data_IF_859139224522
#
_entry.id   IF_859139224522
#
_cell.length_a   1.000
_cell.length_b   1.000
_cell.length_c   1.000
_cell.angle_alpha   90.00
_cell.angle_beta   90.00
_cell.angle_gamma   90.00
#
_symmetry.space_group_name_H-M   'P 1'
#
loop_
_entity.id
_entity.type
_entity.pdbx_description
1 polymer ?
#
# COMPACT_ATOMS: atom_id res chain seq x y z
N UNK A 1 29.66 0.87 -3.93
CA UNK A 1 29.24 2.00 -4.46
C UNK A 1 28.53 1.90 -5.74
N UNK A 2 28.82 0.94 -6.92
CA UNK A 2 28.17 1.21 -7.98
C UNK A 2 26.73 0.48 -7.93
N UNK A 3 26.34 -0.54 -7.13
CA UNK A 3 25.11 -0.99 -6.68
C UNK A 3 24.28 -0.08 -6.24
N UNK A 4 24.22 1.11 -5.11
CA UNK A 4 23.58 1.80 -4.72
C UNK A 4 23.67 2.83 -5.70
N UNK A 5 24.94 3.22 -6.44
CA UNK A 5 24.43 4.22 -7.44
C UNK A 5 23.60 4.07 -8.26
N UNK A 6 23.51 2.92 -8.88
CA UNK A 6 22.68 2.07 -9.97
C UNK A 6 21.19 2.18 -9.20
N UNK A 7 20.37 1.87 -7.82
CA UNK A 7 19.64 2.01 -7.63
C UNK A 7 19.10 2.98 -7.20
N UNK A 8 19.59 4.09 -6.54
CA UNK A 8 19.65 5.66 -6.79
C UNK A 8 19.32 6.12 -7.67
N UNK A 9 19.48 6.05 -8.92
CA UNK A 9 19.75 6.33 -10.31
C UNK A 9 18.23 5.90 -10.34
N UNK A 10 17.86 4.51 -10.60
CA UNK A 10 16.57 4.10 -10.59
C UNK A 10 15.71 4.84 -10.17
N UNK A 11 15.64 4.85 -8.54
CA UNK A 11 14.96 5.93 -7.84
C UNK A 11 14.41 7.32 -8.48
N UNK A 12 15.73 7.89 -8.48
CA UNK A 12 15.21 9.36 -9.71
C UNK A 12 14.38 9.57 -10.90
N UNK A 13 14.66 8.22 -11.60
CA UNK A 13 13.79 8.24 -12.88
C UNK A 13 12.44 7.77 -12.43
N UNK A 14 12.21 7.37 -11.62
CA UNK A 14 10.83 7.25 -11.37
C UNK A 14 10.03 8.86 -11.27
N UNK A 15 10.65 9.73 -10.63
CA UNK A 15 10.12 11.07 -10.24
C UNK A 15 10.54 11.59 -11.83
N UNK A 16 11.60 11.41 -12.81
CA UNK A 16 11.97 11.95 -14.17
C UNK A 16 11.40 11.83 -15.10
N UNK A 17 11.11 10.28 -15.45
CA UNK A 17 10.21 9.91 -16.24
C UNK A 17 8.93 10.59 -16.62
N UNK A 18 8.19 10.50 -15.82
CA UNK A 18 6.50 10.69 -16.22
C UNK A 18 6.87 12.70 -16.14
N UNK A 19 7.66 13.06 -15.23
CA UNK A 19 7.80 14.48 -15.78
C UNK A 19 8.12 14.35 -17.12
N UNK A 20 9.16 14.45 -17.98
CA UNK A 20 9.60 14.28 -19.02
C UNK A 20 8.44 13.73 -20.30
N UNK A 21 7.74 12.89 -19.60
CA UNK A 21 6.45 12.53 -20.71
C UNK A 21 5.15 13.07 -20.86
N UNK A 22 5.35 13.92 -19.39
CA UNK A 22 4.30 14.91 -19.31
C UNK A 22 4.67 16.49 -20.24
N UNK A 23 5.75 16.96 -19.80
CA UNK A 23 6.40 17.85 -20.56
C UNK A 23 6.29 17.46 -21.97
N UNK A 24 6.54 16.46 -22.41
CA UNK A 24 6.55 16.12 -23.85
C UNK A 24 5.08 16.35 -24.29
N UNK A 25 4.39 16.28 -23.67
CA UNK A 25 2.88 15.91 -23.76
C UNK A 25 1.91 17.66 -24.18
N UNK A 26 2.22 17.86 -23.10
CA UNK A 26 1.28 19.73 -22.27
C UNK A 26 2.50 20.76 -22.85
N UNK A 27 3.55 20.60 -23.11
CA UNK A 27 4.61 21.97 -23.45
C UNK A 27 4.76 22.44 -22.29
N UNK A 28 4.43 21.74 -21.18
CA UNK A 28 4.75 22.59 -19.82
C UNK A 28 4.23 21.13 -18.61
N UNK A 29 3.91 21.74 -16.94
CA UNK A 29 3.49 20.85 -16.58
C UNK A 29 2.04 21.07 -16.05
N UNK A 30 1.60 19.62 -15.73
CA UNK A 30 0.15 19.32 -16.12
C UNK A 30 -0.68 20.49 -14.98
N UNK A 31 -2.03 20.24 -15.27
CA UNK A 31 -3.17 21.08 -14.88
C UNK A 31 -2.81 20.36 -13.03
N UNK A 32 -3.30 22.07 -12.29
CA UNK A 32 -3.13 21.48 -11.18
C UNK A 32 -1.39 21.17 -10.02
N UNK A 33 -0.95 20.99 -10.89
CA UNK A 33 0.60 20.49 -10.64
C UNK A 33 1.13 21.57 -9.23
N UNK A 34 1.64 21.03 -8.23
CA UNK A 34 2.17 21.82 -7.19
C UNK A 34 1.16 21.91 -6.15
N UNK A 35 -0.27 21.92 -6.37
CA UNK A 35 -1.27 22.50 -5.31
C UNK A 35 -1.31 21.18 -4.52
N UNK A 36 -1.23 21.71 -3.41
CA UNK A 36 -1.20 20.50 -2.37
C UNK A 36 -2.50 20.96 -0.91
N UNK A 37 -3.70 20.31 -0.61
CA UNK A 37 -3.66 18.78 -0.88
C UNK A 37 -3.89 18.92 -2.13
N UNK A 38 -3.70 17.84 -2.77
CA UNK A 38 -4.08 17.71 -4.71
C UNK A 38 -5.49 17.68 -4.69
N UNK A 39 -6.05 18.67 -6.22
CA UNK A 39 -7.20 19.45 -5.94
C UNK A 39 -8.10 17.88 -7.67
N UNK A 40 -8.81 18.60 -7.50
CA UNK A 40 -10.12 17.66 -8.84
C UNK A 40 -9.58 18.55 -9.86
N UNK A 41 -8.80 18.88 -10.85
CA UNK A 41 -8.32 19.83 -12.04
C UNK A 41 -8.99 19.79 -13.32
N UNK A 42 -9.20 18.40 -13.57
CA UNK A 42 -9.71 17.80 -14.95
C UNK A 42 -10.33 17.04 -14.90
N UNK A 43 -11.48 17.24 -16.00
CA UNK A 43 -12.69 16.14 -16.09
C UNK A 43 -11.80 14.87 -16.57
N UNK A 44 -12.52 13.73 -15.75
CA UNK A 44 -12.15 12.65 -16.56
C UNK A 44 -12.71 11.81 -17.69
N UNK A 45 -12.45 11.06 -18.40
CA UNK A 45 -12.75 10.65 -19.54
C UNK A 45 -14.03 9.57 -18.29
N UNK A 46 -15.22 9.64 -19.32
CA UNK A 46 -16.34 8.95 -19.16
C UNK A 46 -15.97 7.66 -19.53
N UNK A 47 -17.16 6.70 -18.44
CA UNK A 47 -17.12 5.42 -18.76
C UNK A 47 -16.59 4.54 -20.11
N UNK A 48 -15.45 3.61 -20.32
CA UNK A 48 -15.48 3.35 -21.61
C UNK A 48 -15.88 1.79 -20.97
N UNK A 49 -16.47 1.02 -21.94
CA UNK A 49 -16.89 -0.64 -22.06
C UNK A 49 -15.80 -1.23 -22.01
N UNK A 50 -14.99 -0.72 -23.05
CA UNK A 50 -13.49 -1.88 -23.54
C UNK A 50 -12.40 -1.82 -22.30
N UNK A 51 -12.06 -0.80 -21.81
CA UNK A 51 -11.39 -0.43 -20.46
C UNK A 51 -12.28 -1.61 -19.38
N UNK A 52 -13.45 -1.20 -18.86
CA UNK A 52 -13.70 -1.90 -18.09
C UNK A 52 -13.64 -3.34 -18.64
N UNK A 53 -14.31 -4.14 -19.59
CA UNK A 53 -14.11 -5.29 -19.64
C UNK A 53 -12.52 -6.26 -19.88
N UNK A 54 -11.91 -5.23 -20.08
CA UNK A 54 -10.29 -5.28 -20.35
C UNK A 54 -9.94 -5.34 -18.20
N UNK A 55 -10.98 -4.41 -17.55
CA UNK A 55 -9.90 -4.70 -16.36
C UNK A 55 -10.77 -5.91 -15.63
N UNK A 56 -12.23 -6.34 -15.91
CA UNK A 56 -12.66 -7.34 -15.13
C UNK A 56 -11.91 -8.44 -15.18
N UNK A 57 -11.89 -8.68 -17.02
CA UNK A 57 -11.00 -10.56 -17.31
C UNK A 57 -9.47 -10.51 -16.66
N UNK A 58 -9.08 -9.36 -15.94
CA UNK A 58 -7.57 -9.03 -15.61
C UNK A 58 -7.98 -9.53 -14.09
N UNK A 59 -9.27 -8.83 -13.51
CA UNK A 59 -9.44 -9.02 -12.13
C UNK A 59 -10.04 -10.60 -11.69
N UNK A 60 -10.36 -11.42 -12.64
CA UNK A 60 -11.29 -12.27 -12.75
C UNK A 60 -10.21 -13.42 -12.92
N UNK A 61 -8.80 -13.17 -13.33
CA UNK A 61 -7.76 -14.04 -13.29
C UNK A 61 -7.14 -14.13 -12.05
N UNK A 62 -6.88 -12.77 -11.62
CA UNK A 62 -6.42 -12.42 -10.47
C UNK A 62 -7.18 -12.83 -9.17
N UNK A 63 -8.50 -13.18 -9.32
CA UNK A 63 -9.15 -13.89 -8.13
C UNK A 63 -9.19 -15.53 -8.18
N UNK A 64 -9.37 -15.64 -9.51
CA UNK A 64 -9.28 -16.96 -9.83
C UNK A 64 -7.98 -17.56 -9.40
N UNK A 65 -6.78 -16.94 -9.72
CA UNK A 65 -4.88 -17.20 -9.20
C UNK A 65 -5.59 -17.61 -7.25
N UNK A 66 -5.74 -16.24 -7.06
CA UNK A 66 -5.58 -15.72 -5.63
C UNK A 66 -6.78 -17.37 -4.74
N UNK A 67 -7.68 -17.46 -5.27
CA UNK A 67 -8.94 -18.41 -4.75
C UNK A 67 -8.35 -19.66 -4.87
N UNK A 68 -8.21 -20.23 -6.25
CA UNK A 68 -7.82 -21.31 -7.09
C UNK A 68 -6.63 -22.01 -7.03
N UNK A 69 -5.38 -21.59 -6.13
CA UNK A 69 -3.94 -21.52 -6.88
C UNK A 69 -3.67 -23.05 -6.79
N UNK A 70 -4.41 -24.01 -6.35
CA UNK A 70 -4.26 -25.53 -7.10
C UNK A 70 -4.59 -25.06 -8.79
N UNK A 71 -5.27 -25.12 -9.35
CA UNK A 71 -4.94 -24.70 -10.81
C UNK A 71 -4.01 -23.98 -11.17
N UNK A 72 -3.36 -23.11 -10.39
CA UNK A 72 -1.89 -22.87 -11.08
C UNK A 72 -0.44 -23.71 -10.76
N UNK A 73 -0.78 -24.89 -10.31
CA UNK A 73 0.18 -25.83 -10.30
C UNK A 73 0.87 -25.71 -8.47
N UNK A 74 0.02 -24.71 -7.67
CA UNK A 74 0.53 -24.73 -6.12
C UNK A 74 -0.21 -26.39 -5.28
N UNK A 75 0.84 -26.69 -4.52
CA UNK A 75 0.53 -27.72 -3.94
C UNK A 75 0.42 -27.70 -2.49
N UNK A 76 -0.77 -28.67 -1.66
CA UNK A 76 -1.23 -28.52 -0.55
C UNK A 76 0.10 -28.51 0.16
N UNK A 77 0.42 -27.92 1.00
CA UNK A 77 1.22 -28.02 2.31
C UNK A 77 0.50 -28.63 3.31
N UNK A 78 1.45 -29.24 4.42
CA UNK A 78 0.93 -29.93 5.60
C UNK A 78 1.24 -28.55 6.21
N UNK A 79 -0.20 -27.76 7.04
CA UNK A 79 0.34 -27.15 8.17
C UNK A 79 0.02 -28.11 9.31
N UNK A 80 0.72 -27.08 10.54
CA UNK A 80 0.54 -27.70 11.94
C UNK A 80 -0.03 -26.69 12.52
N UNK A 81 -0.75 -27.66 13.24
CA UNK A 81 -1.86 -27.22 13.87
C UNK A 81 -1.03 -25.68 15.22
N UNK A 82 -1.26 -24.76 15.01
CA UNK A 82 -1.12 -23.50 16.29
C UNK A 82 -1.81 -24.04 17.44
N UNK A 83 -0.30 -24.03 18.36
CA UNK A 83 -1.33 -23.57 19.94
C UNK A 83 -1.26 -22.49 20.41
N UNK A 84 -2.76 -22.48 20.55
CA UNK A 84 -3.22 -21.92 21.63
C UNK A 84 -2.30 -20.64 22.46
N UNK A 85 -2.22 -19.22 21.82
CA UNK A 85 -0.96 -18.21 22.72
C UNK A 85 -1.86 -18.26 24.37
N UNK A 86 -1.32 -18.56 25.68
CA UNK A 86 -1.32 -18.39 26.94
C UNK A 86 -0.89 -16.86 27.08
N UNK A 87 -0.70 -16.32 26.10
CA UNK A 87 -0.66 -15.00 26.51
C UNK A 87 -1.31 -13.85 26.82
N UNK A 88 -1.59 -12.64 27.80
CA UNK A 88 -2.43 -11.93 27.53
C UNK A 88 -2.11 -10.66 26.34
N UNK A 89 -3.38 -9.97 26.24
CA UNK A 89 -3.18 -8.50 25.40
C UNK A 89 -2.06 -7.91 26.04
N UNK A 90 -0.94 -7.51 25.35
CA UNK A 90 -0.73 -6.48 26.14
C UNK A 90 -1.24 -4.61 26.00
N UNK A 91 -0.49 -3.75 26.98
CA UNK A 91 -1.48 -2.81 27.42
C UNK A 91 -1.38 -2.36 25.98
N UNK A 92 -0.80 -1.53 25.05
CA UNK A 92 -0.84 -0.75 23.99
C UNK A 92 -2.37 -1.51 23.17
N UNK A 93 -2.11 -2.52 23.22
CA UNK A 93 -4.10 -3.00 22.58
C UNK A 93 -5.13 -2.73 23.45
N UNK A 94 -5.10 -2.36 24.70
CA UNK A 94 -6.04 -1.61 25.43
C UNK A 94 -6.22 -0.13 25.48
N UNK A 95 -4.86 0.46 25.23
CA UNK A 95 -5.19 1.62 25.21
C UNK A 95 -5.69 2.22 24.16
N UNK A 96 -4.96 1.31 23.33
CA UNK A 96 -5.78 1.92 21.49
C UNK A 96 -7.35 1.57 21.11
N UNK A 97 -7.45 0.44 21.87
CA UNK A 97 -9.03 0.03 21.28
C UNK A 97 -9.75 1.41 22.19
N UNK A 98 -9.69 2.23 22.70
CA UNK A 98 -10.99 2.86 23.24
C UNK A 98 -10.98 4.41 22.64
N UNK A 99 -9.26 4.86 22.25
CA UNK A 99 -8.81 5.99 20.79
C UNK A 99 -9.48 5.36 19.37
N UNK A 100 -9.62 4.12 19.19
CA UNK A 100 -10.06 3.77 18.15
C UNK A 100 -12.13 4.02 18.14
N UNK A 101 -12.59 3.75 18.97
CA UNK A 101 -13.80 4.02 19.27
C UNK A 101 -13.90 5.07 19.23
N UNK A 102 -13.57 6.18 20.43
CA UNK A 102 -13.74 7.36 20.50
C UNK A 102 -13.71 8.15 19.08
N UNK A 103 -12.38 8.30 18.26
CA UNK A 103 -12.11 8.90 17.20
C UNK A 103 -12.74 8.18 15.54
N UNK A 104 -13.62 6.97 16.05
CA UNK A 104 -14.35 6.56 15.02
C UNK A 104 -15.75 7.04 15.25
N UNK A 105 -16.47 6.99 16.21
CA UNK A 105 -17.45 7.26 16.84
C UNK A 105 -18.07 9.26 16.59
N UNK A 106 -16.56 9.88 16.75
CA UNK A 106 -16.53 11.11 16.79
C UNK A 106 -16.52 11.42 14.98
N UNK A 107 -15.77 11.10 14.36
CA UNK A 107 -15.85 11.28 12.41
C UNK A 107 -17.16 10.80 11.77
N UNK A 108 -17.53 9.89 12.22
CA UNK A 108 -19.35 9.29 11.89
C UNK A 108 -20.58 10.10 12.55
N UNK A 109 -20.34 10.16 13.81
CA UNK A 109 -21.74 10.46 14.30
C UNK A 109 -21.73 12.01 14.57
N UNK A 110 -20.09 12.73 14.80
CA UNK A 110 -20.24 13.86 14.38
C UNK A 110 -21.62 14.73 15.12
N UNK A 111 -21.61 14.56 16.57
CA UNK A 111 -22.39 15.14 17.85
C UNK A 111 -21.43 16.27 17.98
N UNK A 112 -22.03 17.79 17.36
CA UNK A 112 -21.82 19.14 17.99
C UNK A 112 -21.16 19.36 18.84
N UNK A 113 -21.19 18.46 20.01
CA UNK A 113 -20.30 19.13 21.36
C UNK A 113 -18.91 18.83 20.93
N UNK A 114 -18.31 17.65 20.27
CA UNK A 114 -17.10 17.76 19.65
C UNK A 114 -16.42 18.42 18.12
N UNK A 115 -16.71 19.71 18.19
CA UNK A 115 -16.51 20.24 16.90
C UNK A 115 -15.41 20.27 16.58
N UNK A 116 -14.55 20.69 17.50
CA UNK A 116 -12.90 21.35 17.68
C UNK A 116 -11.95 20.06 17.15
N UNK A 117 -12.45 18.88 17.45
CA UNK A 117 -11.48 17.82 17.65
C UNK A 117 -11.77 17.06 16.55
N UNK A 118 -12.81 17.22 15.51
CA UNK A 118 -13.49 16.61 14.35
C UNK A 118 -12.33 16.12 13.14
N UNK A 119 -11.70 17.59 12.88
CA UNK A 119 -10.36 17.57 11.93
C UNK A 119 -8.78 16.82 12.42
N UNK A 120 -9.34 16.51 13.71
CA UNK A 120 -7.63 15.68 14.14
C UNK A 120 -7.99 14.01 14.53
N UNK A 121 -9.31 13.63 14.32
CA UNK A 121 -9.35 12.28 14.71
C UNK A 121 -9.02 11.36 14.17
N UNK A 122 -8.63 11.51 12.31
CA UNK A 122 -8.46 10.32 11.64
C UNK A 122 -6.85 9.77 12.10
N UNK A 123 -5.85 10.49 12.02
CA UNK A 123 -4.65 10.29 12.66
C UNK A 123 -4.30 9.28 13.60
N UNK A 124 -5.03 9.28 14.97
CA UNK A 124 -5.12 8.99 15.55
C UNK A 124 -6.22 7.82 15.69
N UNK A 125 -7.21 7.72 14.86
CA UNK A 125 -7.76 6.44 14.51
C UNK A 125 -6.86 5.42 14.20
N UNK A 126 -6.03 6.26 12.84
CA UNK A 126 -5.13 5.18 12.56
C UNK A 126 -3.90 4.30 13.26
N UNK A 127 -3.41 5.11 13.78
CA UNK A 127 -2.39 4.56 15.00
C UNK A 127 -3.16 3.79 15.72
N UNK A 128 -4.27 4.11 16.50
CA UNK A 128 -5.07 3.30 17.18
C UNK A 128 -5.31 1.81 16.19
N UNK A 129 -5.70 2.06 15.45
CA UNK A 129 -5.95 0.64 14.60
C UNK A 129 -4.52 -0.11 14.48
N UNK A 130 -3.49 0.41 14.04
CA UNK A 130 -1.75 -0.55 13.52
C UNK A 130 -1.88 -0.78 15.31
N UNK A 131 -2.14 0.06 16.04
CA UNK A 131 -1.23 -0.69 17.66
C UNK A 131 -2.25 -2.38 18.49
N UNK A 132 -3.75 -1.65 17.69
CA UNK A 132 -4.75 -3.03 17.60
C UNK A 132 -4.04 -4.22 16.86
N UNK A 133 -3.84 -3.91 15.59
CA UNK A 133 -3.26 -4.81 14.55
C UNK A 133 -2.15 -5.25 15.49
N UNK A 134 -1.35 -5.25 16.06
CA UNK A 134 0.04 -5.29 16.53
C UNK A 134 0.25 -6.18 18.02
N UNK A 135 -1.26 -5.67 18.81
CA UNK A 135 -1.31 -6.08 19.82
C UNK A 135 -1.92 -7.56 19.69
N UNK A 136 -3.00 -7.60 18.15
CA UNK A 136 -3.74 -9.22 18.06
C UNK A 136 -2.20 -9.93 17.51
N UNK A 137 -1.35 -9.72 16.43
CA UNK A 137 -0.18 -10.38 16.18
C UNK A 137 0.77 -10.88 17.45
N UNK A 138 0.95 -9.79 18.55
CA UNK A 138 1.58 -10.01 19.60
C UNK A 138 0.76 -11.14 20.49
N UNK A 139 -0.47 -11.13 20.45
CA UNK A 139 -1.23 -12.64 21.21
C UNK A 139 -1.18 -13.67 20.82
N UNK A 140 -1.48 -13.32 18.99
CA UNK A 140 -1.03 -14.77 18.19
C UNK A 140 0.31 -15.05 18.12
N UNK A 141 1.16 -14.82 18.59
CA UNK A 141 2.66 -15.37 18.33
C UNK A 141 3.89 -15.30 19.21
N UNK A 142 2.63 -15.15 20.75
CA UNK A 142 3.23 -15.58 22.19
C UNK A 142 3.99 -15.07 22.51
N UNK A 143 3.97 -13.37 22.22
CA UNK A 143 4.55 -12.12 23.05
C UNK A 143 5.17 -11.64 22.35
N UNK A 144 5.44 -12.00 20.73
CA UNK A 144 6.39 -11.73 19.82
C UNK A 144 5.58 -11.03 18.61
N UNK A 145 5.47 -9.22 18.77
CA UNK A 145 4.94 -8.20 17.60
C UNK A 145 6.39 -7.33 17.13
N UNK A 146 5.75 -6.46 16.27
CA UNK A 146 6.63 -5.36 15.73
C UNK A 146 6.98 -4.60 16.77
N UNK A 147 5.92 -4.28 17.77
CA UNK A 147 6.63 -3.50 18.74
C UNK A 147 7.04 -3.83 20.31
N UNK A 148 7.09 -5.14 20.29
CA UNK A 148 7.80 -5.50 21.28
C UNK A 148 8.79 -6.39 21.39
N UNK A 149 9.48 -6.53 19.96
CA UNK A 149 10.47 -6.92 19.76
C UNK A 149 11.52 -6.25 18.56
N UNK A 150 10.88 -5.08 17.54
CA UNK A 150 11.48 -4.01 17.04
C UNK A 150 10.87 -2.91 16.78
N UNK A 151 10.71 -2.39 18.09
CA UNK A 151 10.27 -1.13 17.92
C UNK A 151 10.80 -0.11 17.01
N UNK A 152 12.19 0.30 16.92
CA UNK A 152 12.82 0.58 15.33
C UNK A 152 12.45 0.54 14.34
N UNK A 153 12.10 -1.19 13.94
CA UNK A 153 11.52 -0.93 12.43
C UNK A 153 10.24 -0.34 12.29
N UNK A 154 9.24 -0.10 13.39
CA UNK A 154 8.01 0.50 13.44
C UNK A 154 8.40 1.64 12.71
N UNK A 155 9.49 2.77 13.99
CA UNK A 155 9.79 3.93 13.61
C UNK A 155 10.09 4.41 11.99
N UNK A 156 11.04 3.00 11.76
CA UNK A 156 11.71 3.21 10.29
C UNK A 156 10.52 3.22 9.07
N UNK A 157 9.63 1.92 9.48
CA UNK A 157 8.28 1.94 8.35
C UNK A 157 6.93 3.42 8.81
N UNK A 158 7.55 3.55 9.50
CA UNK A 158 6.56 5.34 9.50
C UNK A 158 7.36 6.13 9.53
N UNK A 159 8.51 6.37 8.90
CA UNK A 159 9.52 7.06 8.30
C UNK A 159 9.72 7.16 7.06
N UNK A 160 10.01 6.12 6.39
CA UNK A 160 9.71 5.57 5.41
C UNK A 160 8.28 5.76 4.81
N UNK A 161 7.32 5.29 5.41
CA UNK A 161 5.76 5.87 4.65
C UNK A 161 5.31 7.02 4.60
N UNK A 162 5.66 7.86 5.58
CA UNK A 162 5.60 9.34 5.48
C UNK A 162 6.21 9.88 3.88
N UNK A 163 7.30 9.40 3.78
CA UNK A 163 8.28 9.64 2.40
C UNK A 163 7.63 8.87 1.18
N UNK A 164 7.06 8.25 1.36
CA UNK A 164 6.77 6.98 0.30
C UNK A 164 5.39 7.56 -0.40
N UNK A 165 4.41 7.82 0.68
CA UNK A 165 3.43 8.55 0.46
C UNK A 165 3.68 10.02 -0.59
N UNK A 166 4.34 10.76 0.07
CA UNK A 166 4.80 12.22 -0.78
C UNK A 166 4.99 11.84 -2.31
N UNK A 167 6.00 10.47 -2.40
CA UNK A 167 6.51 10.52 -3.74
C UNK A 167 5.05 9.52 -4.81
N UNK A 168 4.20 9.18 -3.88
CA UNK A 168 2.70 8.75 -4.70
C UNK A 168 1.97 10.19 -5.11
N UNK A 169 1.58 11.33 -4.14
CA UNK A 169 1.16 12.62 -4.69
C UNK A 169 2.07 13.07 -5.59
N UNK A 170 3.44 12.97 -5.66
CA UNK A 170 3.85 14.12 -6.68
C UNK A 170 3.35 12.92 -7.87
N UNK A 171 3.80 11.58 -8.06
CA UNK A 171 3.24 10.87 -9.42
C UNK A 171 1.67 11.13 -9.40
N UNK A 172 0.96 11.36 -8.48
CA UNK A 172 -0.31 11.17 -8.75
C UNK A 172 -0.89 12.37 -10.08
N UNK A 173 -0.17 13.78 -10.20
CA UNK A 173 -0.03 14.76 -11.13
C UNK A 173 -0.27 14.62 -12.19
N UNK A 174 0.79 13.09 -12.28
CA UNK A 174 1.06 12.73 -13.71
C UNK A 174 0.29 11.35 -14.84
N UNK A 175 -0.78 11.48 -13.35
CA UNK A 175 -1.90 10.57 -13.91
C UNK A 175 -3.39 11.25 -13.92
N UNK A 176 -3.39 12.43 -14.04
CA UNK A 176 -4.77 13.71 -14.05
C UNK A 176 -5.29 13.18 -12.39
N UNK A 177 -4.89 13.31 -11.13
CA UNK A 177 -5.25 13.09 -9.93
C UNK A 177 -5.76 12.03 -9.74
N UNK A 178 -5.40 11.31 -10.07
CA UNK A 178 -6.50 9.59 -9.47
C UNK A 178 -7.08 9.64 -8.42
N UNK A 179 -6.48 10.43 -7.29
CA UNK A 179 -7.03 10.96 -5.90
C UNK A 179 -6.84 12.00 -5.58
N UNK A 180 -7.94 13.28 -5.25
CA UNK A 180 -8.09 14.34 -4.46
C UNK A 180 -8.49 14.06 -2.72
N UNK A 181 -8.59 15.63 -2.80
CA UNK A 181 -8.85 15.69 -1.02
C UNK A 181 -9.87 17.35 -1.06
N UNK A 182 -11.10 17.01 -1.08
CA UNK A 182 -11.95 17.99 -1.37
C UNK A 182 -11.81 19.10 -0.19
N UNK A 183 -11.91 18.78 1.09
CA UNK A 183 -11.36 19.55 2.10
C UNK A 183 -10.36 20.03 2.74
N UNK A 184 -10.10 20.66 1.38
CA UNK A 184 -8.67 21.25 1.76
C UNK A 184 -8.50 22.64 2.16
N UNK A 185 -9.49 23.60 2.72
CA UNK A 185 -10.04 24.13 3.39
C UNK A 185 -10.43 24.22 4.78
N UNK A 186 -10.29 22.66 5.80
CA UNK A 186 -10.11 23.10 6.98
C UNK A 186 -8.71 23.76 7.74
N UNK A 187 -7.83 23.31 6.91
CA UNK A 187 -6.77 23.75 7.52
C UNK A 187 -5.83 24.52 6.66
N UNK A 188 -4.90 25.65 7.35
CA UNK A 188 -3.81 26.08 6.33
C UNK A 188 -3.15 25.18 5.51
N UNK A 189 -2.82 25.72 4.50
CA UNK A 189 -1.56 25.02 3.86
C UNK A 189 -0.94 24.25 4.92
N UNK A 190 0.43 24.91 5.61
CA UNK A 190 0.89 24.48 6.47
C UNK A 190 0.05 23.08 7.80
N UNK A 191 -0.99 23.45 7.86
CA UNK A 191 -1.67 22.57 8.20
C UNK A 191 -1.55 21.56 7.82
N UNK A 192 -2.28 21.70 6.33
CA UNK A 192 -2.43 20.09 5.59
C UNK A 192 -1.31 19.47 5.71
N UNK A 193 0.07 20.22 5.07
CA UNK A 193 1.34 19.56 5.00
C UNK A 193 1.60 18.53 6.12
N UNK A 194 1.54 19.51 7.35
CA UNK A 194 1.95 18.98 8.70
C UNK A 194 1.04 17.80 8.78
N UNK A 195 -0.12 17.67 8.91
CA UNK A 195 -1.34 16.81 9.61
C UNK A 195 -1.67 15.58 8.32
N UNK A 196 -1.19 15.68 6.90
CA UNK A 196 -0.87 14.63 6.28
C UNK A 196 0.38 13.95 6.43
N UNK A 197 0.92 14.82 6.61
CA UNK A 197 2.57 13.90 6.44
C UNK A 197 2.57 13.04 7.52
N UNK A 198 1.61 13.42 8.96
CA UNK A 198 1.55 12.48 9.66
C UNK A 198 0.36 11.65 9.81
N UNK A 199 -0.50 11.74 8.75
CA UNK A 199 -1.33 10.61 8.53
C UNK A 199 -0.81 9.80 7.54
N UNK A 200 0.45 10.24 6.24
CA UNK A 200 1.35 9.36 5.83
C UNK A 200 2.26 8.23 6.46
N UNK A 201 2.58 8.84 7.99
CA UNK A 201 3.60 7.62 8.78
C UNK A 201 2.77 6.57 8.88
N UNK A 202 1.10 5.76 8.75
CA UNK A 202 0.89 5.60 8.78
C UNK A 202 0.29 4.07 7.75
N UNK A 203 0.53 3.99 6.77
CA UNK A 203 0.52 3.36 5.67
C UNK A 203 1.49 2.38 5.69
N UNK A 204 2.90 2.25 5.62
CA UNK A 204 3.23 1.23 5.48
C UNK A 204 3.43 0.56 6.88
N UNK A 205 3.25 0.94 8.48
CA UNK A 205 3.09 0.44 9.15
C UNK A 205 1.31 -0.79 9.67
N UNK A 206 0.60 -0.35 8.84
CA UNK A 206 -0.75 -0.52 8.60
C UNK A 206 -0.70 -1.88 7.73
N UNK A 207 -0.07 -2.09 6.77
CA UNK A 207 -0.23 -2.77 5.82
C UNK A 207 0.92 -3.75 6.31
N UNK A 208 1.97 -4.00 6.85
CA UNK A 208 3.16 -4.66 7.22
C UNK A 208 2.35 -5.24 8.80
N UNK A 209 1.71 -4.83 9.78
CA UNK A 209 0.82 -5.38 10.71
C UNK A 209 -0.27 -6.24 10.29
N UNK A 210 -0.83 -6.08 9.05
CA UNK A 210 -1.65 -6.94 8.28
C UNK A 210 -1.12 -8.00 7.97
N UNK A 211 0.09 -7.64 7.08
CA UNK A 211 1.18 -9.55 6.55
C UNK A 211 1.62 -9.82 8.07
N UNK A 212 1.72 -9.52 8.76
CA UNK A 212 2.43 -10.08 9.62
C UNK A 212 0.91 -10.72 10.64
N UNK A 213 0.00 -10.48 10.85
CA UNK A 213 -1.23 -11.17 11.04
C UNK A 213 -1.43 -12.33 10.28
N UNK A 214 -1.67 -12.31 8.71
CA UNK A 214 -1.79 -13.27 7.95
C UNK A 214 -0.79 -13.99 8.00
N UNK A 215 0.34 -14.02 8.49
CA UNK A 215 1.51 -14.80 9.05
C UNK A 215 1.12 -15.72 9.83
N UNK A 216 0.87 -15.45 11.02
CA UNK A 216 0.24 -16.03 12.26
C UNK A 216 -0.53 -17.36 11.48
N UNK A 217 -1.61 -17.06 10.73
CA UNK A 217 -2.51 -18.29 10.33
C UNK A 217 -1.77 -19.42 9.53
N UNK A 218 -1.19 -20.25 10.22
CA UNK A 218 -0.40 -21.61 8.83
C UNK A 218 -0.97 -21.78 7.73
N UNK A 219 -2.10 -21.65 7.21
CA UNK A 219 -3.03 -22.04 6.34
C UNK A 219 -2.93 -21.31 5.52
N UNK A 220 -3.26 -19.91 5.94
CA UNK A 220 -2.38 -18.68 4.56
C UNK A 220 -0.93 -18.60 4.33
N UNK A 221 0.08 -18.82 5.30
CA UNK A 221 1.33 -18.99 5.49
C UNK A 221 1.58 -19.67 4.45
N UNK A 222 1.30 -21.24 4.31
CA UNK A 222 1.45 -22.16 3.63
C UNK A 222 1.15 -21.97 2.46
N UNK A 223 -0.25 -21.47 2.26
CA UNK A 223 -1.06 -21.46 0.90
C UNK A 223 -0.22 -21.69 -0.54
N UNK A 224 0.60 -20.74 -0.42
CA UNK A 224 1.50 -20.15 -1.67
C UNK A 224 2.85 -20.39 -1.28
N UNK A 225 2.93 -21.23 -0.54
CA UNK A 225 4.80 -21.65 -0.39
C UNK A 225 5.49 -22.74 -0.75
N UNK A 226 4.59 -23.75 -1.78
CA UNK A 226 4.97 -24.76 -3.04
C UNK A 226 4.08 -24.68 -4.11
N UNK A 227 4.56 -23.37 -5.05
CA UNK A 227 3.64 -23.01 -5.85
C UNK A 227 5.10 -23.42 -7.71
N UNK A 228 4.55 -23.11 -8.52
CA UNK A 228 5.75 -23.13 -9.93
C UNK A 228 7.18 -22.51 -9.51
N UNK A 229 8.14 -22.89 -9.47
CA UNK A 229 9.25 -22.11 -10.01
C UNK A 229 10.02 -21.55 -10.55
N UNK A 230 9.81 -19.97 -10.92
CA UNK A 230 10.09 -18.89 -11.77
C UNK A 230 11.48 -19.02 -11.47
N UNK A 231 12.39 -18.76 -12.16
CA UNK A 231 13.73 -17.54 -12.32
C UNK A 231 14.02 -17.68 -13.25
N UNK A 232 13.97 -15.93 -13.12
CA UNK A 232 14.18 -14.63 -13.54
C UNK A 232 15.65 -14.72 -13.98
N UNK A 233 16.10 -14.83 -15.27
CA UNK A 233 17.40 -15.05 -15.73
C UNK A 233 17.69 -13.25 -16.07
N UNK A 234 18.77 -13.15 -16.18
CA UNK A 234 19.41 -11.43 -16.42
C UNK A 234 18.66 -10.85 -17.63
N UNK A 235 18.38 -11.37 -19.01
CA UNK A 235 17.77 -10.81 -19.96
C UNK A 235 16.43 -10.78 -19.52
N UNK A 236 15.95 -11.36 -18.80
CA UNK A 236 14.04 -11.13 -18.62
C UNK A 236 14.04 -9.92 -17.43
N UNK A 237 14.65 -9.87 -16.59
CA UNK A 237 15.05 -8.54 -15.69
C UNK A 237 15.27 -7.41 -16.24
N UNK A 238 16.64 -7.50 -17.22
CA UNK A 238 16.57 -6.12 -18.27
C UNK A 238 15.01 -5.98 -18.86
N UNK A 239 14.72 -6.88 -19.51
CA UNK A 239 13.36 -6.82 -19.74
C UNK A 239 11.93 -5.75 -19.58
N UNK A 240 11.78 -6.68 -18.00
CA UNK A 240 11.36 -5.92 -17.11
C UNK A 240 11.67 -4.27 -16.91
N UNK A 241 12.95 -4.25 -16.68
CA UNK A 241 13.64 -3.21 -15.92
C UNK A 241 13.36 -1.97 -17.25
N UNK A 242 13.55 -2.36 -18.83
CA UNK A 242 13.00 -1.39 -19.51
C UNK A 242 11.60 -0.81 -20.05
N UNK A 243 10.89 -2.11 -19.80
CA UNK A 243 9.37 -2.03 -19.05
C UNK A 243 9.39 -0.76 -18.86
N UNK A 244 9.47 -0.85 -17.54
CA UNK A 244 9.33 -0.39 -16.43
C UNK A 244 9.79 1.33 -16.47
N UNK A 245 10.92 1.99 -17.33
CA UNK A 245 11.48 2.71 -17.57
C UNK A 245 10.40 3.63 -19.04
N UNK A 246 10.05 2.40 -19.98
CA UNK A 246 8.98 2.96 -21.08
C UNK A 246 7.58 3.40 -20.02
N UNK A 247 6.69 2.48 -19.17
CA UNK A 247 6.15 2.82 -18.70
C UNK A 247 5.89 4.15 -17.41
N UNK A 248 7.18 4.29 -17.17
CA UNK A 248 7.32 5.33 -16.06
C UNK A 248 7.04 6.71 -17.14
N UNK A 249 7.55 6.85 -18.20
CA UNK A 249 7.64 7.86 -19.24
C UNK A 249 6.21 8.34 -20.31
N UNK A 250 5.67 6.79 -20.52
CA UNK A 250 4.62 6.73 -21.10
C UNK A 250 3.35 7.40 -19.99
N UNK A 251 2.92 6.74 -18.89
CA UNK A 251 2.08 7.42 -17.82
C UNK A 251 2.09 8.68 -18.11
N UNK A 252 3.07 10.03 -17.71
CA UNK A 252 2.91 11.28 -17.84
C UNK A 252 2.38 11.60 -19.28
N UNK A 253 3.02 10.85 -20.40
CA UNK A 253 2.54 11.13 -21.82
C UNK A 253 0.97 10.92 -22.01
N UNK A 254 0.15 9.94 -21.62
CA UNK A 254 -1.02 8.82 -21.81
C UNK A 254 -1.34 9.16 -20.05
N UNK A 255 -1.83 10.34 -19.59
CA UNK A 255 -2.24 10.04 -18.17
C UNK A 255 -3.73 9.45 -18.09
N UNK A 256 -4.30 9.41 -19.13
CA UNK A 256 -5.71 9.17 -19.11
C UNK A 256 -5.69 7.45 -19.36
N UNK A 257 -4.88 6.77 -20.23
CA UNK A 257 -5.34 5.50 -21.04
C UNK A 257 -4.08 4.63 -20.20
N UNK A 258 -3.05 5.56 -19.49
CA UNK A 258 -2.12 4.57 -18.15
C UNK A 258 -2.44 5.27 -16.99
N UNK A 259 -3.86 5.37 -16.88
CA UNK A 259 -3.39 6.09 -15.03
C UNK A 259 -3.63 4.75 -14.13
N UNK A 260 -3.54 3.60 -14.58
CA UNK A 260 -3.38 2.34 -13.70
C UNK A 260 -1.74 2.59 -13.40
N UNK A 261 -0.82 2.98 -14.22
CA UNK A 261 0.57 2.86 -13.84
C UNK A 261 0.96 2.88 -12.94
N UNK A 262 1.13 4.06 -12.21
CA UNK A 262 1.47 4.55 -10.95
C UNK A 262 1.59 3.31 -10.29
N UNK A 263 0.13 2.64 -10.12
CA UNK A 263 0.39 1.58 -8.96
C UNK A 263 1.01 0.01 -9.25
N UNK A 264 1.42 0.30 -10.78
CA UNK A 264 2.69 -1.20 -11.12
C UNK A 264 3.84 -0.72 -11.30
N UNK A 265 4.31 0.34 -11.86
CA UNK A 265 5.31 0.67 -12.59
C UNK A 265 6.50 0.71 -11.40
N UNK A 266 6.03 1.03 -10.30
CA UNK A 266 7.43 0.66 -9.86
C UNK A 266 8.70 -0.57 -9.14
N UNK A 267 7.18 -1.64 -9.81
CA UNK A 267 7.84 -3.04 -9.26
C UNK A 267 8.84 -3.71 -10.43
N UNK A 268 8.50 -3.21 -12.06
CA UNK A 268 9.23 -3.80 -12.69
C UNK A 268 10.97 -2.86 -13.05
N UNK A 269 10.66 -1.41 -12.53
CA UNK A 269 11.36 -0.77 -12.21
C UNK A 269 12.39 -1.15 -10.71
N UNK A 270 12.13 -0.67 -9.91
CA UNK A 270 12.76 -0.50 -8.61
C UNK A 270 13.09 -2.26 -8.29
N UNK A 271 12.50 -3.16 -8.10
CA UNK A 271 12.21 -4.98 -8.16
C UNK A 271 13.19 -5.59 -9.13
N UNK A 272 13.08 -5.14 -10.42
CA UNK A 272 13.91 -5.74 -11.70
C UNK A 272 15.87 -5.08 -11.37
N UNK A 273 15.69 -3.71 -10.66
CA UNK A 273 17.16 -3.07 -10.60
C UNK A 273 17.40 -3.80 -9.34
N UNK A 274 16.60 -4.27 -8.39
CA UNK A 274 17.22 -5.01 -7.31
C UNK A 274 17.53 -6.56 -7.82
N UNK A 275 16.97 -6.86 -8.17
CA UNK A 275 17.31 -8.57 -9.00
C UNK A 275 18.43 -8.54 -10.09
N UNK A 276 19.10 -7.14 -10.63
CA UNK A 276 20.21 -7.19 -11.60
C UNK A 276 21.16 -7.01 -10.97
N UNK A 277 21.53 -6.30 -9.33
CA UNK A 277 22.11 -5.67 -8.00
C UNK A 277 22.08 -7.20 -7.57
N UNK A 278 21.35 -8.03 -7.80
CA UNK A 278 21.62 -9.34 -6.37
C UNK A 278 20.68 -9.05 -4.97
N UNK A 279 20.05 -7.77 -5.45
CA UNK A 279 19.20 -7.53 -3.83
C UNK A 279 17.71 -8.40 -3.77
N UNK A 280 17.43 -8.88 -2.81
CA UNK A 280 16.48 -9.42 -2.21
C UNK A 280 15.47 -8.64 -2.43
N UNK A 281 14.40 -9.61 -2.94
CA UNK A 281 12.84 -8.48 -3.00
C UNK A 281 11.47 -9.68 -2.68
N UNK A 282 10.59 -9.58 -2.11
CA UNK A 282 9.35 -10.42 -2.59
C UNK A 282 9.43 -11.36 -3.66
N UNK A 283 9.83 -11.03 -4.71
CA UNK A 283 10.00 -11.93 -5.58
C UNK A 283 10.97 -13.02 -6.20
N UNK A 284 11.75 -12.77 -4.98
CA UNK A 284 12.69 -14.02 -5.19
C UNK A 284 12.93 -15.01 -4.29
N UNK A 285 11.59 -15.12 -3.38
CA UNK A 285 11.58 -16.72 -3.26
C UNK A 285 10.56 -17.50 -3.98
N UNK A 286 10.47 -16.81 -4.90
CA UNK A 286 9.54 -17.44 -6.11
C UNK A 286 10.31 -18.51 -7.02
N UNK A 287 11.57 -18.30 -7.14
CA UNK A 287 12.51 -19.28 -7.57
C UNK A 287 12.60 -20.80 -6.83
N UNK A 288 12.15 -20.44 -5.37
CA UNK A 288 11.69 -21.64 -4.26
C UNK A 288 10.56 -22.24 -4.98
N UNK A 289 9.35 -21.37 -5.35
CA UNK A 289 8.15 -22.32 -5.08
C UNK A 289 7.52 -21.53 -3.66
N UNK A 290 8.09 -20.50 -3.63
CA UNK A 290 7.63 -19.62 -2.78
C UNK A 290 6.67 -18.33 -2.65
N UNK A 291 5.89 -18.15 -3.20
CA UNK A 291 5.43 -17.05 -3.09
C UNK A 291 4.42 -16.06 -2.43
N UNK A 292 4.15 -16.44 -0.90
CA UNK A 292 4.14 -16.03 0.37
C UNK A 292 4.43 -14.71 0.59
N UNK A 293 5.25 -14.44 0.35
CA UNK A 293 5.81 -12.94 1.10
C UNK A 293 5.12 -11.98 0.16
N UNK A 294 5.18 -12.24 -1.55
CA UNK A 294 4.37 -11.44 -2.39
C UNK A 294 3.27 -11.42 -2.25
N UNK A 295 2.25 -12.55 -2.16
CA UNK A 295 0.34 -12.76 -2.02
C UNK A 295 -0.03 -12.26 -0.93
N UNK A 296 0.94 -12.68 -0.13
CA UNK A 296 0.49 -12.05 1.51
C UNK A 296 0.54 -10.40 1.76
N UNK A 297 1.78 -9.87 0.96
CA UNK A 297 1.70 -8.44 1.02
C UNK A 297 0.57 -7.66 0.53
N UNK A 298 0.13 -8.42 -0.55
CA UNK A 298 -1.03 -7.91 -1.64
C UNK A 298 -2.16 -8.12 -0.75
N UNK A 299 -2.69 -9.32 -0.60
CA UNK A 299 -3.98 -9.40 0.76
C UNK A 299 -3.87 -8.99 1.92
N UNK A 300 -2.83 -8.35 2.76
CA UNK A 300 -2.53 -7.53 3.66
C UNK A 300 -2.98 -6.04 3.31
N UNK A 301 -2.87 -5.58 1.90
CA UNK A 301 -3.03 -4.78 1.61
C UNK A 301 -4.54 -4.35 1.37
N UNK A 302 -5.07 -5.36 0.47
CA UNK A 302 -6.76 -5.41 0.50
C UNK A 302 -7.29 -5.44 1.44
N UNK A 303 -6.81 -6.18 2.58
CA UNK A 303 -7.07 -6.22 3.73
C UNK A 303 -7.53 -4.78 4.49
N UNK A 304 -6.42 -4.06 4.54
CA UNK A 304 -5.91 -2.96 5.21
C UNK A 304 -6.94 -1.79 4.42
N UNK A 305 -6.97 -1.80 3.05
CA UNK A 305 -7.71 -1.00 2.05
C UNK A 305 -9.25 -1.30 2.29
N UNK A 306 -10.03 -2.22 2.76
CA UNK A 306 -11.28 -2.42 3.64
C UNK A 306 -11.45 -1.31 4.24
N UNK A 307 -10.71 -1.59 5.51
CA UNK A 307 -11.03 -0.05 6.63
C UNK A 307 -10.74 1.29 6.12
N UNK A 308 -9.29 1.58 5.29
CA UNK A 308 -9.07 2.48 4.66
C UNK A 308 -10.74 3.50 3.99
N UNK A 309 -11.25 2.20 2.96
CA UNK A 309 -12.77 2.79 2.24
C UNK A 309 -14.03 2.88 3.16
N UNK A 310 -13.71 1.99 4.24
CA UNK A 310 -14.64 2.04 5.46
C UNK A 310 -14.82 3.59 6.01
N UNK A 311 -13.75 4.02 6.65
CA UNK A 311 -13.48 5.20 7.67
C UNK A 311 -13.62 6.00 6.54
N UNK A 312 -12.92 6.22 5.32
CA UNK A 312 -13.09 6.83 4.48
C UNK A 312 -14.73 7.94 4.30
N UNK A 313 -15.03 6.35 3.29
CA UNK A 313 -16.92 6.82 2.95
C UNK A 313 -17.45 7.13 3.96
N UNK A 314 -17.57 6.82 5.27
CA UNK A 314 -18.24 7.22 6.59
C UNK A 314 -17.95 8.24 6.86
N UNK A 315 -16.78 9.14 7.20
CA UNK A 315 -16.55 9.98 7.00
C UNK A 315 -17.04 11.45 6.37
N UNK A 316 -17.60 10.99 5.18
CA UNK A 316 -18.96 11.74 4.39
C UNK A 316 -20.11 11.34 3.86
N UNK A 317 -20.04 10.17 4.11
CA UNK A 317 -21.67 9.45 3.76
C UNK A 317 -22.50 10.14 5.52
N UNK A 318 -22.09 10.77 6.70
CA UNK A 318 -22.56 10.79 7.38
C UNK A 318 -22.69 12.01 7.46
N UNK A 319 -21.51 12.78 6.64
CA UNK A 319 -21.81 14.64 6.66
C UNK A 319 -22.33 15.30 5.93
N UNK A 320 -22.75 14.55 4.40
CA UNK A 320 -23.52 15.13 3.98
C UNK A 320 -22.71 16.53 3.26
N UNK A 321 -21.56 16.23 2.82
CA UNK A 321 -20.42 17.12 2.37
C UNK A 321 -19.91 18.62 2.98
N UNK A 322 -20.39 18.34 4.56
CA UNK A 322 -19.02 19.30 5.69
C UNK A 322 -17.79 18.94 5.52
N UNK A 323 -17.25 20.12 4.74
CA UNK A 323 -15.57 19.82 5.33
C UNK A 323 -15.18 19.61 6.69
N UNK A 324 -15.40 18.56 7.07
CA UNK A 324 -14.30 18.36 8.06
C UNK A 324 -13.51 17.11 8.70
N UNK A 325 -13.36 16.81 7.49
CA UNK A 325 -12.13 15.57 7.66
C UNK A 325 -11.19 15.99 6.50
N UNK A 326 -10.00 16.85 7.25
CA UNK A 326 -8.80 17.22 5.37
C UNK A 326 -8.37 15.84 5.16
N UNK A 327 -8.40 14.91 5.27
CA UNK A 327 -7.38 13.68 4.72
C UNK A 327 -8.89 13.21 3.98
N UNK A 328 -9.60 13.58 4.07
CA UNK A 328 -10.92 13.03 3.16
C UNK A 328 -10.53 12.56 1.62
N UNK A 329 -10.64 11.20 1.00
CA UNK A 329 -10.31 11.32 -0.34
C UNK A 329 -11.05 11.00 -1.30
N UNK A 330 -11.54 11.63 -2.46
CA UNK A 330 -12.26 10.85 -3.39
C UNK A 330 -11.52 10.42 -4.48
N UNK A 331 -12.14 9.99 -5.60
CA UNK A 331 -11.48 8.95 -6.56
C UNK A 331 -11.17 9.27 -8.12
N UNK A 332 -10.95 9.78 -8.89
CA UNK A 332 -11.31 10.24 -10.31
C UNK A 332 -9.94 9.20 -11.01
N UNK A 333 -11.31 8.18 -11.37
CA UNK A 333 -10.78 6.84 -11.83
C UNK A 333 -10.83 6.64 -13.66
N UNK A 334 -10.45 7.66 -14.37
CA UNK A 334 -10.61 7.60 -16.02
C UNK A 334 -11.25 5.54 -16.62
N UNK A 335 -12.47 6.11 -16.88
CA UNK A 335 -13.11 4.89 -17.54
C UNK A 335 -13.45 3.72 -16.84
N UNK A 336 -13.48 3.66 -15.02
CA UNK A 336 -13.71 2.90 -14.64
C UNK A 336 -14.77 2.65 -13.62
N UNK A 337 -14.83 4.33 -13.20
CA UNK A 337 -15.43 4.91 -12.55
C UNK A 337 -17.28 4.65 -12.49
N UNK A 338 -17.89 3.29 -12.10
CA UNK A 338 -19.43 2.92 -12.40
C UNK A 338 -19.64 2.13 -11.15
N UNK A 339 -19.40 1.10 -10.48
CA UNK A 339 -19.68 0.28 -9.71
C UNK A 339 -19.06 0.54 -8.09
N UNK A 340 -20.10 1.01 -7.46
CA UNK A 340 -19.49 1.20 -6.00
C UNK A 340 -20.56 0.03 -5.00
N UNK A 341 -19.69 -0.51 -4.10
CA UNK A 341 -20.15 -1.01 -2.75
C UNK A 341 -20.66 -0.75 -1.93
N UNK A 342 -19.59 -0.16 -0.80
CA UNK A 342 -19.17 0.62 0.45
C UNK A 342 -18.61 1.58 0.49
N UNK A 343 -17.94 2.36 -0.50
CA UNK A 343 -17.01 3.18 -0.66
C UNK A 343 -16.97 4.04 -1.55
N UNK A 344 -16.02 5.18 -1.55
CA UNK A 344 -15.91 5.95 -3.12
C UNK A 344 -14.87 5.19 -3.64
N UNK A 345 -14.17 4.01 -3.38
CA UNK A 345 -13.62 3.14 -4.71
C UNK A 345 -14.35 1.75 -5.51
N UNK A 346 -14.38 2.26 -7.10
CA UNK A 346 -14.65 1.66 -7.42
C UNK A 346 -14.49 0.05 -7.27
N UNK A 347 -15.09 -1.00 -7.93
CA UNK A 347 -14.65 -2.82 -7.57
C UNK A 347 -13.44 -2.80 -7.46
N UNK A 348 -13.25 -2.47 -8.97
CA UNK A 348 -12.23 -2.60 -9.71
C UNK A 348 -10.91 -2.02 -9.01
N UNK A 349 -10.96 -0.88 -8.28
CA UNK A 349 -9.80 0.16 -7.95
C UNK A 349 -9.47 -1.10 -6.60
N UNK A 350 -10.16 -1.76 -6.00
CA UNK A 350 -9.66 -2.66 -4.59
C UNK A 350 -8.89 -3.29 -5.75
N UNK A 351 -8.26 -3.75 -6.54
CA UNK A 351 -7.68 -4.82 -7.26
C UNK A 351 -5.84 -4.24 -7.09
N UNK A 352 -6.34 -2.16 -7.47
CA UNK A 352 -4.61 -1.48 -7.36
C UNK A 352 -4.23 -1.76 -5.93
N UNK A 353 -5.15 -1.97 -4.87
CA UNK A 353 -4.56 -1.91 -3.17
C UNK A 353 -3.39 -3.74 -2.94
N UNK A 354 -3.82 -5.02 -3.77
CA UNK A 354 -3.11 -5.71 -4.58
C UNK A 354 -1.08 -5.49 -4.71
N UNK A 355 -1.38 -4.43 -5.73
CA UNK A 355 0.04 -3.82 -6.22
C UNK A 355 0.65 -3.15 -5.43
N UNK A 356 -0.15 -1.89 -4.35
CA UNK A 356 0.01 -1.43 -4.22
C UNK A 356 0.71 -2.16 -2.37
N UNK A 357 0.58 -2.85 -2.28
CA UNK A 357 1.59 -3.50 -1.10
C UNK A 357 2.80 -3.52 -1.81
N UNK A 358 2.86 -4.16 -2.93
CA UNK A 358 4.01 -4.18 -3.41
C UNK A 358 5.02 -4.08 -3.47
N UNK A 359 4.46 -2.27 -4.46
CA UNK A 359 4.94 -1.20 -4.35
C UNK A 359 6.10 -0.65 -2.97
N UNK A 360 4.76 -0.78 -1.71
CA UNK A 360 5.42 -0.05 -0.11
C UNK A 360 6.12 -1.08 -0.05
N UNK A 361 6.58 -2.65 -0.28
CA UNK A 361 7.52 -3.31 0.25
C UNK A 361 8.84 -3.10 -0.72
N UNK A 362 8.70 -2.67 -1.88
CA UNK A 362 10.01 -2.49 -2.67
C UNK A 362 10.95 -1.11 -2.29
N UNK A 363 9.77 -0.17 -1.96
CA UNK A 363 10.07 1.10 -1.37
C UNK A 363 10.65 1.01 0.01
N UNK A 364 10.02 0.50 0.88
CA UNK A 364 11.11 -0.35 2.43
C UNK A 364 12.50 -0.47 1.96
N UNK A 365 12.58 -1.70 0.81
CA UNK A 365 13.39 -2.13 1.18
C UNK A 365 14.61 -1.30 -0.03
N UNK A 366 14.09 -0.28 -0.99
CA UNK A 366 14.73 0.49 -1.43
C UNK A 366 15.59 1.95 -0.50
N UNK A 367 14.94 2.12 0.54
CA UNK A 367 15.41 2.61 1.65
C UNK A 367 16.22 2.09 2.33
N UNK A 368 15.93 0.77 2.89
CA UNK A 368 16.78 -0.03 3.90
C UNK A 368 18.13 0.20 2.94
N UNK A 369 18.17 -0.69 1.65
CA UNK A 369 19.48 -0.46 0.82
C UNK A 369 20.29 0.61 0.34
N UNK A 370 19.90 1.57 0.51
CA UNK A 370 20.51 3.17 0.05
C UNK A 370 21.24 3.50 1.89
N UNK A 371 20.22 3.12 2.83
CA UNK A 371 20.28 4.11 4.06
C UNK A 371 20.83 3.04 5.13
N UNK A 372 21.14 1.20 4.64
CA UNK A 372 22.04 0.58 5.45
C UNK A 372 21.05 0.12 6.40
N UNK A 373 20.25 0.17 6.69
CA UNK A 373 19.55 -0.69 7.48
C UNK A 373 18.57 -2.16 7.62
N UNK A 374 18.73 -2.87 8.25
CA UNK A 374 18.01 -3.78 8.54
C UNK A 374 16.70 -3.84 7.85
N UNK A 375 16.23 -4.78 7.06
CA UNK A 375 15.05 -4.46 6.04
C UNK A 375 14.07 -5.15 6.68
N UNK A 376 14.34 -6.48 7.73
CA UNK A 376 13.54 -7.63 8.28
C UNK A 376 12.70 -7.09 9.37
N UNK A 377 11.69 -7.07 9.12
CA UNK A 377 10.42 -6.48 9.53
C UNK A 377 9.82 -8.02 10.06
N UNK A 378 9.52 -9.56 9.21
CA UNK A 378 9.72 -10.81 9.85
C UNK A 378 9.87 -11.20 11.22
N UNK A 379 8.70 -11.34 12.15
CA UNK A 379 8.80 -12.31 13.58
C UNK A 379 9.15 -13.25 13.36
N UNK A 380 10.02 -14.04 13.75
CA UNK A 380 9.82 -15.44 13.98
C UNK A 380 9.35 -15.72 15.69
N UNK A 381 8.04 -16.72 15.39
CA UNK A 381 7.65 -17.24 16.68
C UNK A 381 8.46 -18.18 17.16
N UNK A 382 8.53 -18.50 18.31
CA UNK A 382 8.89 -18.71 18.94
C UNK A 382 9.55 -20.67 19.25
N UNK A 383 8.04 -21.00 18.05
CA UNK A 383 8.35 -22.28 17.50
C UNK A 383 8.71 -22.90 16.39
N UNK A 384 9.41 -21.62 15.56
CA UNK A 384 10.09 -22.01 14.77
C UNK A 384 11.51 -21.89 14.65
N UNK A 385 12.13 -21.36 15.96
CA UNK A 385 13.54 -21.25 16.16
C UNK A 385 13.68 -22.99 16.56
N UNK A 386 12.75 -24.23 16.39
CA UNK A 386 13.59 -25.25 16.42
C UNK A 386 13.92 -25.96 15.50
N UNK A 387 13.96 -24.87 14.26
CA UNK A 387 14.32 -25.38 12.51
C UNK A 387 15.35 -24.88 12.08
N UNK A 388 15.88 -23.50 13.25
CA UNK A 388 17.71 -23.03 12.41
C UNK A 388 18.95 -23.82 12.96
N UNK A 389 19.01 -25.37 13.63
CA UNK A 389 19.93 -26.10 13.74
C UNK A 389 19.59 -27.32 12.57
#
# INVERSE_FOLDING_TARGET
>A
MKKISFLLTTFALIFILPLLGSLAKWDGLPPGYGVFPVQNNVQDPGFNLIYFIGACVIAAFILAFLLFPRLFGFKKEKTVRVVRSKVAFPIWFWAAFPILLICWFIIWSRAGFVSLLEPYTFVPLWWAFILILDGIVYKRNNGVSLLSSKLYIMQLLAIVSCFSWFAFEYLNFFVMENWYYPNKDVFSNFGNIFWFALSYTTVLPAIIEWYLLLQTFPALKKRYSNGPKIHLNKPLLIGFYIVGLILAFAMGYFPFELFFVLWVALVPMLSAAMGLIGFWTPFTSIKNGNWSPLLLIAIATVANGFFWEMWNFGSEWFNQGIPVNPNYWKYSVPYLDKIHIFSEMPILGYFGYLFFGVNCWVIWLTGAYVFKFDPNFEIVGTGDKAREH
#
